data_IF_356859624583
#
_entry.id   IF_356859624583
#
_cell.length_a   1.000
_cell.length_b   1.000
_cell.length_c   1.000
_cell.angle_alpha   90.00
_cell.angle_beta   90.00
_cell.angle_gamma   90.00
#
_symmetry.space_group_name_H-M   'P 1'
#
loop_
_entity.id
_entity.type
_entity.pdbx_description
1 polymer ?
#
# COMPACT_ATOMS: atom_id res chain seq x y z
N UNK A 1 -18.66 16.86 -18.47
CA UNK A 1 -19.15 15.29 -18.56
C UNK A 1 -18.31 14.69 -17.90
N UNK A 2 -18.73 13.97 -16.82
CA UNK A 2 -17.46 13.57 -15.80
C UNK A 2 -16.91 12.06 -16.66
N UNK A 3 -15.71 11.60 -16.33
CA UNK A 3 -15.05 10.74 -17.14
C UNK A 3 -14.50 9.82 -15.98
N UNK A 4 -15.37 8.80 -15.91
CA UNK A 4 -15.00 7.90 -14.25
C UNK A 4 -14.23 6.47 -15.21
N UNK A 5 -12.85 6.43 -14.19
CA UNK A 5 -12.13 6.00 -14.32
C UNK A 5 -12.38 4.36 -14.65
N UNK A 6 -11.35 3.53 -15.22
CA UNK A 6 -11.93 1.94 -14.47
C UNK A 6 -11.34 1.75 -13.39
N UNK A 7 -10.90 0.21 -13.12
CA UNK A 7 -10.08 0.22 -12.32
C UNK A 7 -8.76 0.08 -12.26
N UNK A 8 -8.84 -0.44 -13.99
CA UNK A 8 -6.86 0.04 -14.38
C UNK A 8 -6.48 1.17 -14.67
N UNK A 9 -7.67 2.17 -14.75
CA UNK A 9 -7.09 3.34 -15.10
C UNK A 9 -6.47 4.19 -13.50
N UNK A 10 -7.34 3.64 -12.38
CA UNK A 10 -7.39 4.05 -10.97
C UNK A 10 -5.98 3.26 -10.67
N UNK A 11 -5.78 2.12 -10.82
CA UNK A 11 -4.70 1.58 -10.58
C UNK A 11 -3.31 2.41 -10.96
N UNK A 12 -3.42 2.79 -12.54
CA UNK A 12 -2.40 3.44 -12.99
C UNK A 12 -2.08 4.43 -12.48
N UNK A 13 -3.12 5.68 -12.31
CA UNK A 13 -2.88 6.74 -11.68
C UNK A 13 -2.09 6.58 -10.16
N UNK A 14 -2.51 6.06 -9.35
CA UNK A 14 -2.50 5.84 -8.26
C UNK A 14 -1.10 5.16 -8.43
N UNK A 15 -0.55 4.24 -9.23
CA UNK A 15 1.03 3.35 -9.32
C UNK A 15 1.61 5.23 -9.53
N UNK A 16 1.22 6.10 -10.28
CA UNK A 16 2.15 6.96 -11.02
C UNK A 16 2.49 8.48 -10.26
N UNK A 17 1.32 8.11 -8.94
CA UNK A 17 1.25 9.63 -8.09
C UNK A 17 1.73 8.34 -6.75
N UNK A 18 2.12 6.97 -6.62
CA UNK A 18 2.82 6.75 -5.23
C UNK A 18 4.45 6.43 -6.12
N UNK A 19 4.89 6.99 -7.30
CA UNK A 19 6.29 6.69 -8.08
C UNK A 19 6.85 8.19 -7.79
N UNK A 20 5.69 9.43 -7.65
CA UNK A 20 5.85 10.56 -7.54
C UNK A 20 6.30 11.00 -6.06
N UNK A 21 4.87 10.93 -4.89
CA UNK A 21 5.38 11.29 -3.81
C UNK A 21 6.27 10.28 -3.12
N UNK A 22 6.09 9.39 -3.17
CA UNK A 22 7.26 8.00 -2.47
C UNK A 22 8.62 7.71 -3.45
N UNK A 23 9.38 8.47 -4.52
CA UNK A 23 10.26 8.42 -5.05
C UNK A 23 11.37 7.64 -4.60
N UNK A 24 11.84 8.20 -3.27
CA UNK A 24 12.96 7.75 -2.61
C UNK A 24 12.62 6.18 -2.55
N UNK A 25 11.42 6.21 -1.28
CA UNK A 25 11.00 4.51 -1.03
C UNK A 25 10.89 3.54 -2.49
N UNK A 26 10.35 3.58 -3.12
CA UNK A 26 10.19 3.36 -5.03
C UNK A 26 11.23 2.75 -5.12
N UNK A 27 12.42 3.98 -5.24
CA UNK A 27 13.55 3.30 -5.84
C UNK A 27 14.22 2.32 -5.41
N UNK A 28 14.36 2.31 -3.88
CA UNK A 28 15.19 1.39 -3.27
C UNK A 28 14.28 0.01 -3.24
N UNK A 29 12.82 -0.51 -3.89
CA UNK A 29 12.02 -1.51 -3.96
C UNK A 29 12.53 -2.11 -5.15
N UNK A 30 12.40 -3.30 -5.23
CA UNK A 30 12.41 -3.69 -7.01
C UNK A 30 10.91 -4.43 -6.98
N UNK A 31 10.40 -3.98 -8.06
CA UNK A 31 9.34 -3.94 -8.96
C UNK A 31 8.98 -5.18 -9.15
N UNK A 32 8.20 -6.31 -8.70
CA UNK A 32 7.61 -7.89 -9.34
C UNK A 32 6.77 -7.86 -9.84
N UNK A 33 5.81 -7.10 -10.33
CA UNK A 33 4.58 -6.51 -10.79
C UNK A 33 4.44 -5.11 -10.68
N UNK A 34 3.62 -5.49 -11.76
CA UNK A 34 2.69 -3.86 -12.37
C UNK A 34 2.20 -3.10 -11.02
N UNK A 35 1.91 -3.80 -9.70
CA UNK A 35 1.57 -2.79 -8.79
C UNK A 35 2.50 -3.41 -7.36
N UNK A 36 3.30 -4.02 -7.50
CA UNK A 36 3.95 -4.53 -6.36
C UNK A 36 5.32 -4.08 -6.08
N UNK A 37 6.25 -3.93 -5.38
CA UNK A 37 7.10 -3.85 -5.03
C UNK A 37 7.77 -4.78 -4.05
N UNK A 38 9.22 -4.97 -3.83
CA UNK A 38 9.66 -5.90 -3.13
C UNK A 38 10.74 -5.57 -2.42
N UNK A 39 10.78 -5.19 -1.03
CA UNK A 39 12.79 -4.73 -0.39
C UNK A 39 13.25 -6.37 0.31
N UNK A 40 14.45 -6.25 0.43
CA UNK A 40 14.93 -6.92 0.77
C UNK A 40 15.52 -6.59 2.39
N UNK A 41 14.92 -6.75 3.10
CA UNK A 41 15.22 -6.21 4.86
C UNK A 41 16.35 -6.85 5.35
N UNK A 42 17.15 -6.83 6.27
CA UNK A 42 17.98 -7.71 7.31
C UNK A 42 17.28 -7.25 8.64
N UNK A 43 16.76 -8.33 9.55
CA UNK A 43 16.46 -7.80 10.62
C UNK A 43 16.94 -9.08 11.62
N UNK A 44 17.47 -8.84 12.51
CA UNK A 44 18.31 -9.66 13.96
C UNK A 44 19.11 -10.67 12.81
N UNK A 45 19.53 -10.14 11.96
CA UNK A 45 20.68 -11.28 11.08
C UNK A 45 19.98 -11.98 10.28
N UNK A 46 18.80 -12.19 10.40
CA UNK A 46 17.82 -12.62 9.34
C UNK A 46 17.24 -12.12 7.98
N UNK A 47 17.53 -12.67 6.97
CA UNK A 47 16.96 -11.85 5.48
C UNK A 47 15.81 -11.79 5.29
N UNK A 48 14.62 -11.01 5.14
CA UNK A 48 13.16 -10.97 5.15
C UNK A 48 12.95 -10.09 3.60
N UNK A 49 12.17 -10.51 2.91
CA UNK A 49 11.74 -9.75 2.01
C UNK A 49 9.89 -9.27 2.13
N UNK A 50 9.84 -8.08 2.19
CA UNK A 50 8.77 -7.22 2.40
C UNK A 50 8.40 -6.93 0.85
N UNK A 51 7.00 -7.04 1.08
CA UNK A 51 6.37 -7.42 0.02
C UNK A 51 5.32 -5.92 0.00
N UNK A 52 4.92 -5.20 -0.83
CA UNK A 52 4.36 -4.10 -0.72
C UNK A 52 3.48 -4.19 -2.38
N UNK A 53 1.96 -3.78 -2.09
CA UNK A 53 0.75 -4.14 -2.92
C UNK A 53 0.38 -2.67 -3.00
N UNK A 54 -0.26 -2.24 -4.31
CA UNK A 54 -1.28 -0.98 -4.67
C UNK A 54 -2.50 -1.35 -4.51
N UNK A 55 -3.15 -0.95 -4.20
CA UNK A 55 -4.74 -1.26 -4.08
C UNK A 55 -4.98 -0.13 -4.36
N UNK A 56 -6.40 0.36 -5.68
CA UNK A 56 -6.94 1.54 -5.54
C UNK A 56 -8.56 1.18 -5.61
N UNK A 57 -9.26 2.01 -4.53
CA UNK A 57 -10.36 1.89 -4.35
C UNK A 57 -11.43 3.10 -4.26
N UNK A 58 -12.18 2.95 -5.06
CA UNK A 58 -13.50 4.48 -5.15
C UNK A 58 -14.22 4.49 -4.24
N UNK A 59 -15.23 3.37 -3.76
CA UNK A 59 -16.05 3.80 -2.63
C UNK A 59 -15.27 2.94 -1.22
N UNK A 60 -13.91 3.91 -0.82
CA UNK A 60 -13.64 3.24 0.36
C UNK A 60 -13.96 4.35 1.33
N UNK A 61 -14.30 3.44 2.82
CA UNK A 61 -14.75 3.97 3.38
C UNK A 61 -13.50 3.63 4.60
N UNK A 62 -12.85 5.01 4.92
CA UNK A 62 -11.87 5.35 5.79
C UNK A 62 -12.40 5.03 7.08
N UNK A 63 -13.19 5.91 7.46
CA UNK A 63 -13.93 5.48 8.83
C UNK A 63 -14.01 4.69 9.24
N UNK A 64 -14.48 3.06 8.70
CA UNK A 64 -14.65 1.75 8.96
C UNK A 64 -13.37 1.16 9.40
N UNK A 65 -12.90 1.82 8.50
CA UNK A 65 -11.30 0.87 8.76
C UNK A 65 -10.58 1.72 9.67
N UNK A 66 -10.65 2.81 9.92
CA UNK A 66 -10.03 3.31 11.40
C UNK A 66 -10.13 2.77 12.29
N UNK A 67 -11.92 2.83 12.46
CA UNK A 67 -12.40 1.99 13.67
C UNK A 67 -12.30 0.69 13.70
N UNK A 68 -11.93 -0.10 12.59
CA UNK A 68 -11.93 -1.53 12.72
C UNK A 68 -10.13 -1.36 13.17
N UNK A 69 -9.20 -0.84 12.96
CA UNK A 69 -7.99 -0.49 13.50
C UNK A 69 -7.73 -0.22 15.02
N UNK A 70 -8.43 0.61 15.71
CA UNK A 70 -8.85 1.06 16.91
C UNK A 70 -9.40 -0.13 17.77
N UNK A 71 -9.80 -0.48 17.12
CA UNK A 71 -10.59 -1.81 18.21
C UNK A 71 -9.52 -2.98 17.73
N UNK A 72 -9.30 -3.23 16.77
CA UNK A 72 -7.36 -4.28 17.09
C UNK A 72 -6.42 -4.00 17.78
N UNK A 73 -6.21 -2.25 17.98
CA UNK A 73 -5.26 -1.64 18.85
C UNK A 73 -5.89 -2.16 20.47
N UNK A 74 -6.89 -1.67 20.53
CA UNK A 74 -7.47 -1.80 22.15
C UNK A 74 -7.57 -3.39 22.34
N UNK A 75 -7.70 -4.23 21.68
CA UNK A 75 -7.64 -5.94 21.68
C UNK A 75 -6.31 -5.91 21.82
N UNK A 76 -5.19 -5.59 21.33
CA UNK A 76 -3.77 -5.86 21.95
C UNK A 76 -3.38 -5.56 23.09
N UNK A 77 -4.16 -3.92 23.63
CA UNK A 77 -3.73 -3.30 24.78
C UNK A 77 -3.89 -4.01 26.05
N UNK A 78 -5.29 -4.96 25.81
CA UNK A 78 -5.77 -5.69 27.17
C UNK A 78 -5.39 -7.08 27.22
N UNK A 79 -4.46 -7.15 26.25
CA UNK A 79 -3.35 -8.79 27.19
C UNK A 79 -2.41 -8.89 27.68
#
# INVERSE_FOLDING_TARGET
MENKMNQQQKLKAAKDLTKERFKDFVSDCIQIDDYKWASLEEVNGEEIWVVFSLTAKKNFDIGDAVEDWNDKLKMRSAQ
#
